data_IF_394174446343
#
_entry.id   IF_394174446343
#
_cell.length_a   1.000
_cell.length_b   1.000
_cell.length_c   1.000
_cell.angle_alpha   90.00
_cell.angle_beta   90.00
_cell.angle_gamma   90.00
#
_symmetry.space_group_name_H-M   'P 1'
#
loop_
_entity.id
_entity.type
_entity.pdbx_description
1 polymer ?
#
# COMPACT_ATOMS: atom_id res chain seq x y z
N UNK A 1 0.61 6.73 -10.33
CA UNK A 1 1.00 6.25 -11.99
C UNK A 1 -0.49 5.15 -12.24
N UNK A 2 -0.58 5.93 -13.61
CA UNK A 2 -1.95 4.91 -14.43
C UNK A 2 -1.15 3.68 -14.60
N UNK A 3 -2.48 3.03 -14.68
CA UNK A 3 -1.90 1.53 -15.26
C UNK A 3 -1.25 1.46 -16.58
N UNK A 4 -1.20 2.29 -17.40
CA UNK A 4 -0.82 2.49 -18.90
C UNK A 4 0.65 3.01 -18.41
N UNK A 5 1.19 2.84 -17.33
CA UNK A 5 2.85 3.72 -17.06
C UNK A 5 3.41 2.84 -17.35
N UNK A 6 3.10 1.66 -17.29
CA UNK A 6 3.54 0.18 -17.40
C UNK A 6 3.24 -0.71 -18.18
N UNK A 7 3.66 -0.90 -19.36
CA UNK A 7 2.81 -1.84 -20.68
C UNK A 7 3.30 -3.22 -20.24
N UNK A 8 2.95 -4.47 -19.74
CA UNK A 8 3.43 -5.62 -19.76
C UNK A 8 3.19 -6.30 -21.04
N UNK A 9 2.20 -6.09 -22.17
CA UNK A 9 2.22 -6.43 -23.51
C UNK A 9 3.77 -6.59 -23.94
N UNK A 10 4.97 -5.29 -23.89
CA UNK A 10 6.09 -5.35 -25.06
C UNK A 10 7.09 -5.44 -23.91
N UNK A 11 6.73 -6.06 -22.67
CA UNK A 11 7.84 -6.39 -21.66
C UNK A 11 8.92 -7.14 -21.84
N UNK A 12 10.10 -7.10 -21.71
CA UNK A 12 11.08 -8.33 -21.88
C UNK A 12 10.60 -9.30 -20.68
N UNK A 13 9.72 -10.54 -20.79
CA UNK A 13 9.54 -11.48 -19.69
C UNK A 13 10.62 -12.97 -19.19
N UNK A 14 11.55 -12.82 -19.93
CA UNK A 14 12.16 -13.94 -20.27
C UNK A 14 12.55 -14.73 -18.73
N UNK A 15 12.04 -16.23 -18.90
CA UNK A 15 12.30 -16.74 -17.85
C UNK A 15 13.51 -17.26 -17.72
N UNK A 16 14.15 -17.44 -16.40
CA UNK A 16 15.36 -18.11 -16.00
C UNK A 16 15.21 -18.49 -14.85
N UNK A 17 16.03 -19.93 -14.57
CA UNK A 17 15.98 -20.56 -13.08
C UNK A 17 16.38 -20.00 -12.26
N UNK A 18 17.69 -18.83 -12.64
CA UNK A 18 18.11 -18.23 -11.34
C UNK A 18 18.46 -17.06 -11.37
N UNK A 19 17.11 -16.13 -11.57
CA UNK A 19 16.78 -14.44 -12.04
C UNK A 19 17.78 -13.91 -10.51
N UNK A 20 18.97 -13.14 -10.80
CA UNK A 20 19.40 -12.22 -10.26
C UNK A 20 18.57 -10.74 -10.11
N UNK A 21 17.27 -11.02 -9.74
CA UNK A 21 16.26 -10.24 -10.28
C UNK A 21 16.51 -9.41 -8.42
N UNK A 22 15.52 -7.72 -9.36
CA UNK A 22 14.52 -7.02 -7.76
C UNK A 22 13.38 -7.86 -7.73
N UNK A 23 12.95 -7.66 -6.11
CA UNK A 23 10.98 -7.91 -6.27
C UNK A 23 10.07 -7.21 -7.10
N UNK A 24 11.25 -5.80 -6.99
CA UNK A 24 9.95 -5.31 -8.45
C UNK A 24 10.19 -5.77 -9.61
N UNK A 25 11.09 -5.96 -9.87
CA UNK A 25 11.53 -6.45 -11.18
C UNK A 25 11.10 -7.94 -11.78
N UNK A 26 11.15 -8.92 -11.04
CA UNK A 26 10.12 -10.25 -11.02
C UNK A 26 8.74 -10.12 -10.72
N UNK A 27 8.26 -9.14 -10.63
CA UNK A 27 6.37 -8.89 -10.28
C UNK A 27 6.64 -8.32 -12.21
N UNK A 28 7.48 -7.74 -12.64
CA UNK A 28 6.87 -6.63 -13.88
C UNK A 28 7.02 -7.74 -14.49
N UNK A 29 8.17 -8.78 -14.68
CA UNK A 29 8.34 -9.70 -15.69
C UNK A 29 7.29 -10.71 -15.44
N UNK A 30 6.40 -11.16 -14.21
CA UNK A 30 5.52 -12.08 -14.12
C UNK A 30 4.08 -11.52 -14.55
N UNK A 31 3.95 -10.69 -14.44
CA UNK A 31 3.03 -9.45 -15.08
C UNK A 31 2.87 -9.57 -16.98
N UNK A 32 3.94 -9.45 -16.83
CA UNK A 32 4.17 -9.54 -18.68
C UNK A 32 4.45 -10.79 -18.97
N UNK A 33 4.45 -12.14 -18.76
CA UNK A 33 4.61 -13.54 -19.10
C UNK A 33 3.28 -14.14 -19.36
N UNK A 34 2.20 -13.18 -17.75
CA UNK A 34 0.97 -13.56 -17.95
C UNK A 34 0.38 -13.51 -19.18
N UNK A 35 0.33 -11.99 -19.34
CA UNK A 35 -0.23 -11.58 -20.00
C UNK A 35 0.32 -11.70 -22.13
N UNK A 36 1.45 -11.97 -22.15
CA UNK A 36 2.10 -12.49 -23.21
C UNK A 36 2.16 -13.89 -23.94
N UNK A 37 1.98 -14.84 -22.59
CA UNK A 37 1.75 -16.45 -22.73
C UNK A 37 0.19 -16.97 -22.73
N UNK A 38 -0.31 -16.17 -22.37
CA UNK A 38 -1.86 -17.05 -21.56
C UNK A 38 -3.10 -16.44 -22.88
N UNK A 39 -2.58 -16.51 -23.80
CA UNK A 39 -3.65 -15.80 -24.67
C UNK A 39 -4.99 -16.77 -24.45
N UNK A 40 -6.09 -15.96 -24.74
CA UNK A 40 -7.61 -16.29 -24.48
C UNK A 40 -7.89 -16.48 -23.70
N UNK A 41 -7.18 -16.53 -22.40
CA UNK A 41 -7.48 -16.37 -21.40
C UNK A 41 -7.96 -15.59 -20.54
N UNK A 42 -8.51 -14.59 -19.87
CA UNK A 42 -8.92 -13.32 -19.51
C UNK A 42 -8.23 -13.25 -17.90
N UNK A 43 -7.24 -12.50 -17.97
CA UNK A 43 -6.26 -12.42 -16.77
C UNK A 43 -7.00 -11.16 -16.46
N UNK A 44 -7.18 -10.55 -15.06
CA UNK A 44 -7.11 -9.62 -13.98
C UNK A 44 -5.70 -9.46 -13.52
N UNK A 45 -4.82 -8.40 -13.28
CA UNK A 45 -3.93 -8.13 -12.61
C UNK A 45 -3.54 -7.00 -11.90
N UNK A 46 -3.71 -7.33 -10.63
CA UNK A 46 -3.82 -5.99 -9.27
C UNK A 46 -2.86 -5.49 -9.07
N UNK A 47 -2.33 -4.43 -9.10
CA UNK A 47 -1.17 -3.64 -8.62
C UNK A 47 -1.29 -2.56 -7.68
N UNK A 48 -0.78 -3.61 -6.32
CA UNK A 48 -0.71 -2.97 -4.84
C UNK A 48 0.22 -2.28 -4.90
N UNK A 49 -0.28 -1.13 -3.65
CA UNK A 49 0.99 -0.16 -2.93
C UNK A 49 1.25 -1.20 -1.97
N UNK A 50 2.05 -0.02 -0.53
CA UNK A 50 1.83 -0.67 0.70
C UNK A 50 0.30 -1.04 1.19
N UNK A 51 0.26 -1.99 1.42
CA UNK A 51 -1.22 -2.61 2.46
C UNK A 51 -1.11 -2.62 3.37
N UNK A 52 -2.14 -2.26 4.36
CA UNK A 52 -2.22 -2.06 6.35
C UNK A 52 -3.39 -2.28 6.14
N UNK A 53 -3.06 -2.16 7.43
CA UNK A 53 -4.71 -3.00 7.97
C UNK A 53 -4.21 -3.69 9.27
N UNK A 54 -5.52 -3.98 10.42
CA UNK A 54 -5.00 -4.90 11.65
C UNK A 54 -5.01 -5.99 11.56
N UNK A 55 -5.89 -6.41 10.31
CA UNK A 55 -6.19 -7.96 9.09
C UNK A 55 -5.08 -8.42 8.44
N UNK A 56 -3.84 -7.39 8.02
CA UNK A 56 -3.04 -7.43 6.87
C UNK A 56 -2.06 -8.59 7.62
N UNK A 57 -1.64 -9.81 6.88
CA UNK A 57 -0.46 -10.69 6.95
C UNK A 57 1.05 -10.04 7.62
N UNK A 58 1.20 -8.74 7.41
CA UNK A 58 2.40 -7.92 7.16
C UNK A 58 2.67 -7.48 8.91
N UNK A 59 1.04 -7.59 9.47
CA UNK A 59 1.26 -6.87 10.76
C UNK A 59 1.83 -5.38 10.79
N UNK A 60 2.21 -4.63 9.65
CA UNK A 60 2.52 -3.45 9.31
C UNK A 60 2.05 -2.20 10.47
N UNK A 61 0.92 -2.08 10.30
CA UNK A 61 -0.76 -1.53 10.67
C UNK A 61 0.29 -1.14 12.26
N UNK A 62 -0.64 -2.60 13.00
CA UNK A 62 -0.04 -2.78 14.20
C UNK A 62 0.63 -2.42 14.35
N UNK A 63 1.99 -3.45 13.79
CA UNK A 63 3.37 -2.65 14.57
C UNK A 63 4.18 -1.57 14.67
N UNK A 64 3.39 -0.46 13.71
CA UNK A 64 3.81 1.09 13.90
C UNK A 64 3.16 1.78 14.79
N UNK A 65 1.26 1.54 15.09
CA UNK A 65 0.67 2.20 16.06
C UNK A 65 1.09 1.96 17.10
N UNK A 66 1.37 0.66 17.13
CA UNK A 66 2.07 -0.02 18.73
C UNK A 66 3.39 1.05 19.17
N UNK A 67 4.52 0.84 18.51
CA UNK A 67 5.31 2.08 17.94
C UNK A 67 5.16 3.33 18.64
N UNK A 68 4.51 4.21 18.27
CA UNK A 68 3.89 5.34 18.27
C UNK A 68 2.99 5.12 19.50
N UNK A 69 2.29 4.88 20.25
CA UNK A 69 1.36 4.92 21.22
C UNK A 69 2.34 4.45 22.25
N UNK A 70 3.36 3.32 22.23
CA UNK A 70 4.33 2.84 23.23
C UNK A 70 5.05 4.10 23.86
N UNK A 71 5.31 5.13 22.46
CA UNK A 71 5.85 6.58 22.96
C UNK A 71 7.43 5.87 22.79
N UNK A 72 7.73 5.28 22.02
CA UNK A 72 9.44 5.07 21.30
C UNK A 72 9.30 5.85 20.40
N UNK A 73 10.58 6.41 20.09
CA UNK A 73 11.24 7.49 18.88
C UNK A 73 10.96 6.44 17.95
N UNK A 74 9.94 7.41 16.86
CA UNK A 74 9.91 6.28 15.80
C UNK A 74 10.43 6.97 14.94
N UNK A 75 11.99 6.13 14.51
CA UNK A 75 13.11 7.16 12.91
C UNK A 75 12.26 7.17 11.93
N UNK A 76 12.21 8.69 11.26
CA UNK A 76 11.60 8.46 9.96
C UNK A 76 12.82 8.09 9.48
N UNK A 77 12.52 8.10 7.76
CA UNK A 77 13.79 8.28 6.98
C UNK A 77 13.21 9.44 6.44
N UNK A 78 14.60 9.79 6.19
CA UNK A 78 14.04 11.89 5.36
C UNK A 78 13.88 11.39 3.97
N UNK A 79 12.87 10.49 3.59
CA UNK A 79 11.91 10.31 2.31
C UNK A 79 11.24 11.42 2.33
N UNK A 80 11.01 12.28 1.52
CA UNK A 80 9.83 13.19 1.19
C UNK A 80 9.01 13.02 0.08
N UNK A 81 9.40 11.50 -0.19
CA UNK A 81 8.53 11.00 -1.75
C UNK A 81 7.21 10.15 -1.16
N UNK A 82 6.20 10.73 -1.92
CA UNK A 82 5.21 10.53 -1.71
C UNK A 82 4.83 8.72 -2.29
N UNK A 83 3.60 8.37 -1.43
CA UNK A 83 3.31 6.85 -1.26
C UNK A 83 1.96 6.19 -1.65
N UNK A 84 1.40 5.63 -2.43
CA UNK A 84 -0.12 5.29 -2.30
C UNK A 84 0.11 4.18 -1.31
N UNK A 85 -1.17 4.44 -0.51
CA UNK A 85 -1.81 3.12 0.45
C UNK A 85 -2.80 2.33 0.39
N UNK A 86 -3.02 1.15 0.51
CA UNK A 86 -4.50 0.56 0.32
C UNK A 86 -4.83 -0.22 1.90
N UNK A 87 -6.13 -0.28 1.80
CA UNK A 87 -6.78 -0.60 3.25
C UNK A 87 -6.74 -2.44 3.10
N UNK A 88 -6.16 -3.31 3.70
CA UNK A 88 -6.20 -4.72 3.62
C UNK A 88 -7.44 -5.35 3.38
N UNK A 89 -8.83 -4.70 3.48
CA UNK A 89 -9.98 -4.86 3.57
C UNK A 89 -10.67 -4.69 2.13
N UNK A 90 -10.16 -3.75 1.66
CA UNK A 90 -10.63 -3.00 0.56
C UNK A 90 -9.62 -4.20 -0.63
N UNK A 91 -8.55 -4.38 -0.08
CA UNK A 91 -7.90 -5.37 -1.17
C UNK A 91 -9.04 -6.92 -1.13
N UNK A 92 -8.89 -7.29 0.02
CA UNK A 92 -10.26 -8.60 -0.29
C UNK A 92 -11.09 -8.10 -0.82
N UNK A 93 -11.76 -7.14 -0.94
CA UNK A 93 -13.28 -6.68 -1.57
C UNK A 93 -13.03 -6.51 -2.63
N UNK A 94 -11.91 -5.62 -3.23
CA UNK A 94 -11.46 -5.40 -4.56
C UNK A 94 -11.48 -6.59 -5.53
N UNK A 95 -10.97 -7.80 -4.58
CA UNK A 95 -10.59 -8.80 -5.74
C UNK A 95 -12.27 -9.61 -5.49
N UNK A 96 -12.51 -9.44 -4.61
CA UNK A 96 -13.87 -10.05 -4.81
C UNK A 96 -15.11 -9.63 -6.00
N UNK A 97 -14.82 -8.55 -5.69
CA UNK A 97 -15.51 -7.92 -6.67
C UNK A 97 -15.30 -7.30 -8.49
N UNK A 98 -13.51 -7.73 -8.33
CA UNK A 98 -13.23 -8.46 -9.79
C UNK A 98 -13.69 -9.71 -10.13
N UNK A 99 -13.68 -10.71 -9.08
CA UNK A 99 -14.50 -11.99 -9.97
C UNK A 99 -15.89 -11.64 -9.82
N UNK A 100 -16.65 -11.47 -9.44
CA UNK A 100 -17.99 -11.32 -9.73
C UNK A 100 -18.09 -10.51 -10.94
N UNK A 101 -17.41 -9.41 -11.00
CA UNK A 101 -17.40 -8.67 -12.37
C UNK A 101 -16.97 -9.21 -13.33
N UNK A 102 -16.41 -10.33 -13.14
CA UNK A 102 -15.37 -10.78 -14.34
C UNK A 102 -14.77 -10.14 -15.28
N UNK A 103 -14.01 -8.86 -14.13
CA UNK A 103 -13.12 -8.24 -14.85
C UNK A 103 -11.74 -8.68 -15.30
N UNK A 104 -11.08 -7.83 -17.12
CA UNK A 104 -9.89 -8.55 -17.12
C UNK A 104 -8.41 -7.12 -17.57
N UNK A 105 -7.62 -7.23 -17.43
CA UNK A 105 -6.88 -6.37 -17.87
C UNK A 105 -6.24 -6.15 -16.43
N UNK A 106 -5.51 -4.96 -16.43
CA UNK A 106 -4.73 -4.33 -15.52
C UNK A 106 -5.51 -3.13 -14.84
N UNK A 107 -5.67 -3.31 -13.34
CA UNK A 107 -6.07 -2.39 -12.68
C UNK A 107 -4.91 -1.99 -10.97
N UNK A 108 -5.22 -0.98 -10.59
CA UNK A 108 -4.23 -0.46 -9.22
C UNK A 108 -5.61 -0.35 -8.43
N UNK A 109 -4.80 -0.97 -7.38
CA UNK A 109 -5.90 -1.27 -6.25
C UNK A 109 -5.21 -0.05 -5.18
N UNK A 110 -5.63 1.14 -4.69
CA UNK A 110 -4.97 1.96 -4.04
C UNK A 110 -5.85 2.95 -3.90
N UNK A 111 -6.42 3.45 -2.06
CA UNK A 111 -6.84 4.54 -1.92
C UNK A 111 -6.40 5.96 -2.39
N UNK A 112 -7.34 6.62 -2.34
CA UNK A 112 -7.43 7.76 -3.84
C UNK A 112 -6.19 8.88 -3.42
N UNK A 113 -5.68 8.70 -1.82
CA UNK A 113 -4.55 9.79 -1.30
C UNK A 113 -3.30 9.06 -1.16
N UNK A 114 -2.43 10.13 -1.58
CA UNK A 114 -1.29 10.16 -1.12
C UNK A 114 -0.34 10.72 -0.08
N UNK A 115 0.82 9.80 0.51
CA UNK A 115 1.44 10.30 1.41
C UNK A 115 2.82 10.42 1.63
N UNK A 116 4.03 11.37 2.43
CA UNK A 116 5.03 10.92 2.53
C UNK A 116 5.10 10.34 3.81
N UNK A 117 6.21 9.07 4.28
CA UNK A 117 6.06 8.87 5.63
C UNK A 117 6.05 9.85 6.61
N UNK A 118 6.29 11.16 6.83
CA UNK A 118 6.08 11.92 7.60
C UNK A 118 4.37 12.38 7.80
N UNK A 119 3.52 12.40 7.18
CA UNK A 119 2.37 12.73 7.04
C UNK A 119 1.35 11.60 7.18
N UNK A 120 1.91 10.07 6.95
CA UNK A 120 1.68 8.76 7.88
C UNK A 120 1.42 9.36 9.11
N UNK A 121 2.69 9.27 9.65
CA UNK A 121 2.77 9.64 11.46
C UNK A 121 2.35 10.79 12.05
N UNK A 122 1.96 11.35 10.84
CA UNK A 122 1.43 12.59 11.73
C UNK A 122 -0.69 12.13 11.80
N UNK A 123 -0.76 11.61 11.03
CA UNK A 123 -2.06 10.91 11.23
C UNK A 123 -1.80 10.36 12.11
N UNK A 124 -1.62 9.23 12.39
CA UNK A 124 -1.74 8.30 13.48
C UNK A 124 -1.29 9.37 14.88
N UNK A 125 -0.43 10.13 14.74
CA UNK A 125 -0.50 10.89 15.95
C UNK A 125 -1.81 12.14 16.32
N UNK A 126 -2.78 12.22 15.02
CA UNK A 126 -3.58 12.68 15.50
C UNK A 126 -5.14 12.16 15.78
N UNK A 127 -4.82 10.89 15.48
CA UNK A 127 -5.92 9.75 15.57
C UNK A 127 -5.57 9.45 17.59
N UNK A 128 -4.29 9.89 18.03
CA UNK A 128 -3.91 9.41 19.24
C UNK A 128 -4.31 10.50 20.09
N UNK A 129 -4.92 11.71 19.61
CA UNK A 129 -4.98 13.18 20.15
C UNK A 129 -3.70 13.31 21.20
N UNK A 130 -2.72 13.18 20.39
CA UNK A 130 -1.23 12.97 21.04
C UNK A 130 -0.45 14.91 20.60
N UNK A 131 0.17 15.54 21.74
CA UNK A 131 0.30 16.50 21.37
C UNK A 131 2.41 16.27 21.22
N UNK A 132 2.92 14.94 20.94
CA UNK A 132 4.12 14.84 20.72
C UNK A 132 4.59 15.27 19.62
N UNK A 133 5.58 15.25 19.44
CA UNK A 133 6.66 16.21 18.36
C UNK A 133 7.16 14.55 18.07
N UNK A 134 6.91 14.78 16.55
CA UNK A 134 7.80 13.39 15.69
C UNK A 134 9.48 13.89 16.08
N UNK A 135 9.73 13.00 16.72
CA UNK A 135 11.37 13.03 16.71
C UNK A 135 12.09 12.46 15.22
N UNK A 136 12.50 13.47 14.46
CA UNK A 136 13.53 13.16 12.94
C UNK A 136 14.37 12.63 13.47
N UNK A 137 14.69 11.21 13.58
CA UNK A 137 16.27 10.54 13.83
C UNK A 137 16.48 9.99 12.38
N UNK A 138 17.52 10.66 12.16
CA UNK A 138 18.10 10.43 10.97
C UNK A 138 19.18 9.14 10.90
N UNK A 139 18.22 8.07 10.97
CA UNK A 139 18.57 6.90 10.87
C UNK A 139 19.36 6.37 9.63
N UNK A 140 20.45 6.33 8.88
CA UNK A 140 20.90 5.93 7.72
C UNK A 140 20.49 4.37 7.70
N UNK A 141 20.33 3.64 8.19
CA UNK A 141 20.89 2.11 8.04
C UNK A 141 19.67 1.02 7.62
N UNK A 142 18.46 1.49 8.33
CA UNK A 142 17.16 0.43 8.08
C UNK A 142 16.45 0.45 6.89
N UNK A 143 16.21 -0.52 6.95
CA UNK A 143 15.06 -0.66 5.69
C UNK A 143 13.93 -0.13 6.25
N UNK A 144 13.32 0.49 5.76
CA UNK A 144 12.06 1.50 6.49
C UNK A 144 10.91 0.78 5.41
N UNK A 145 10.03 0.36 6.09
CA UNK A 145 8.57 0.09 5.11
C UNK A 145 7.92 1.10 4.28
N UNK A 146 8.39 2.06 4.39
CA UNK A 146 7.85 3.35 3.49
C UNK A 146 9.28 4.31 2.87
N UNK A 147 10.38 3.51 2.82
CA UNK A 147 11.33 4.36 2.75
C UNK A 147 10.98 4.17 0.92
N UNK A 148 11.56 5.31 0.24
CA UNK A 148 11.62 4.86 -1.21
C UNK A 148 12.54 6.97 -1.86
N UNK A 149 13.27 5.97 -2.69
CA UNK A 149 13.96 7.05 -3.68
C UNK A 149 13.48 7.71 -4.68
N UNK A 150 12.51 7.68 -5.11
CA UNK A 150 11.19 7.90 -5.91
C UNK A 150 10.01 7.79 -5.50
N UNK A 151 8.98 8.45 -6.07
CA UNK A 151 7.39 8.42 -5.90
C UNK A 151 6.62 6.74 -6.31
N UNK A 152 6.47 6.62 -4.95
CA UNK A 152 5.76 5.19 -5.37
C UNK A 152 3.94 5.13 -5.10
N UNK A 153 3.39 6.44 -6.28
CA UNK A 153 1.68 6.20 -6.18
C UNK A 153 1.27 5.68 -7.28
N UNK A 154 0.01 4.98 -7.02
CA UNK A 154 -1.12 4.69 -7.73
C UNK A 154 -2.18 5.44 -8.07
N UNK A 155 -2.92 5.12 -9.39
CA UNK A 155 -4.05 5.94 -9.43
C UNK A 155 -5.05 4.49 -9.93
N UNK A 156 -6.17 4.69 -8.85
CA UNK A 156 -7.35 3.63 -9.29
C UNK A 156 -8.48 4.17 -9.73
N UNK A 157 -8.49 5.85 -10.62
CA UNK A 157 -9.35 6.20 -11.06
C UNK A 157 -10.31 5.15 -12.02
N UNK A 158 -9.39 4.08 -12.34
CA UNK A 158 -9.74 3.16 -13.63
C UNK A 158 -11.20 2.51 -12.75
N UNK A 159 -10.92 1.89 -11.75
CA UNK A 159 -11.31 1.39 -10.91
C UNK A 159 -12.57 1.89 -10.61
N UNK A 160 -12.50 3.05 -9.98
CA UNK A 160 -13.48 4.47 -9.64
C UNK A 160 -14.47 4.32 -10.91
N UNK A 161 -13.59 4.97 -12.04
CA UNK A 161 -15.10 4.72 -12.93
C UNK A 161 -15.74 3.59 -13.65
N UNK A 162 -15.25 2.38 -12.95
CA UNK A 162 -16.12 0.87 -13.38
C UNK A 162 -16.70 0.93 -11.95
N UNK A 163 -17.08 1.41 -11.04
CA UNK A 163 -18.24 1.79 -9.77
C UNK A 163 -17.38 0.96 -9.09
N UNK A 164 -16.15 0.78 -8.79
CA UNK A 164 -15.68 0.64 -7.05
C UNK A 164 -14.47 1.71 -6.89
N UNK A 165 -14.89 2.25 -5.57
CA UNK A 165 -14.72 3.38 -4.26
C UNK A 165 -13.61 2.47 -3.67
N UNK A 166 -12.53 2.61 -4.02
CA UNK A 166 -11.64 2.31 -2.26
C UNK A 166 -11.92 3.24 -1.02
N UNK A 167 -11.51 2.91 -0.26
CA UNK A 167 -12.14 3.73 1.18
C UNK A 167 -10.70 4.65 1.24
N UNK A 168 -10.77 5.86 1.79
CA UNK A 168 -9.89 7.21 1.76
C UNK A 168 -9.09 6.73 3.28
N UNK A 169 -7.78 7.27 2.50
CA UNK A 169 -7.03 6.56 3.51
C UNK A 169 -7.14 6.84 5.40
N UNK A 170 -7.72 8.55 5.08
CA UNK A 170 -7.44 9.04 6.33
C UNK A 170 -8.62 8.19 7.00
N UNK A 171 -9.62 7.53 6.49
CA UNK A 171 -11.10 7.52 6.80
C UNK A 171 -11.02 6.23 7.60
N UNK A 172 -10.30 4.79 6.87
CA UNK A 172 -9.69 3.29 7.45
C UNK A 172 -8.50 3.36 8.52
N UNK A 173 -7.61 4.45 8.55
CA UNK A 173 -6.85 4.42 9.56
C UNK A 173 -7.26 4.49 10.55
N UNK A 174 -8.10 6.21 10.86
CA UNK A 174 -9.22 6.21 11.67
C UNK A 174 -9.39 5.26 12.54
N UNK A 175 -10.17 4.70 11.60
CA UNK A 175 -11.43 3.22 12.17
C UNK A 175 -10.35 1.82 12.57
N UNK A 176 -9.53 2.00 12.14
CA UNK A 176 -8.86 0.87 12.59
C UNK A 176 -7.50 0.94 13.54
N UNK A 177 -7.54 2.42 13.55
CA UNK A 177 -6.82 3.00 15.20
C UNK A 177 -7.36 3.20 16.69
N UNK A 178 -9.22 3.73 15.96
CA UNK A 178 -9.90 3.36 17.15
C UNK A 178 -10.45 2.06 17.58
N UNK A 179 -10.43 1.12 16.65
CA UNK A 179 -10.75 -0.34 16.86
C UNK A 179 -9.50 -1.32 17.98
N UNK A 180 -7.95 -0.73 17.60
CA UNK A 180 -6.96 -1.22 18.66
C UNK A 180 -6.90 -0.40 19.67
N UNK A 181 -7.53 1.09 19.82
CA UNK A 181 -7.45 1.55 21.48
C UNK A 181 -8.26 0.54 22.01
N UNK A 182 -9.76 0.63 21.35
CA UNK A 182 -10.75 0.06 22.12
C UNK A 182 -10.22 -1.35 22.55
N UNK A 183 -9.87 -2.30 21.54
CA UNK A 183 -9.35 -3.44 21.96
C UNK A 183 -8.48 -3.75 23.36
N UNK A 184 -7.50 -2.61 23.79
CA UNK A 184 -6.60 -2.26 24.71
C UNK A 184 -7.13 -1.66 25.90
N UNK A 185 -8.19 -1.42 25.97
CA UNK A 185 -8.89 -1.02 26.51
C UNK A 185 -8.17 0.66 27.05
N UNK A 186 -7.98 1.48 25.97
CA UNK A 186 -6.93 2.55 25.95
C UNK A 186 -8.17 4.09 25.97
N UNK A 187 -8.02 4.54 27.23
CA UNK A 187 -9.07 5.51 27.09
C UNK A 187 -8.01 7.05 26.49
N UNK A 188 -8.59 7.91 25.51
CA UNK A 188 -7.66 8.81 25.36
C UNK A 188 -8.24 10.41 26.18
N UNK A 189 -7.53 10.17 27.17
CA UNK A 189 -7.32 11.49 27.68
C UNK A 189 -7.08 12.86 27.44
#
# INVERSE_FOLDING_TARGET
MKESAFDPFTYNSSVSDRPKTSYSEGKKRAEAYLFQNMAGIPITAIRLPVALGTNAPSERFTKLFEKILGKKHVPLSNSAQPISLVWANDVADFLYWTAIKKLSGIYNACSPETFTEGEIYELFLSVLKSKKKISRINYRREKKPFYSKVPLTLDCSKATSQGFNFTPAFDWIRLEASQLLSKRGYNPS
#
